data_IF_899808089757
#
_entry.id   IF_899808089757
#
_cell.length_a   1.000
_cell.length_b   1.000
_cell.length_c   1.000
_cell.angle_alpha   90.00
_cell.angle_beta   90.00
_cell.angle_gamma   90.00
#
_symmetry.space_group_name_H-M   'P 1'
#
loop_
_entity.id
_entity.type
_entity.pdbx_description
1 polymer ?
#
# COMPACT_ATOMS: atom_id res chain seq x y z
N UNK A 1 3.96 36.02 2.62
CA UNK A 1 5.88 36.09 2.56
C UNK A 1 6.18 35.10 3.35
N UNK A 2 7.31 34.32 3.04
CA UNK A 2 8.09 32.98 3.37
C UNK A 2 8.86 33.27 4.55
N UNK A 3 8.75 32.43 6.15
CA UNK A 3 9.61 33.00 7.11
C UNK A 3 11.11 32.62 6.55
N UNK A 4 12.39 33.03 6.42
CA UNK A 4 13.44 32.45 6.27
C UNK A 4 13.86 31.50 7.47
N UNK A 5 14.27 30.66 6.54
CA UNK A 5 14.72 29.04 7.20
C UNK A 5 13.46 28.36 6.83
N UNK A 6 12.06 28.17 6.53
CA UNK A 6 11.11 27.55 6.47
C UNK A 6 10.97 26.79 5.24
N UNK A 7 12.08 26.74 4.42
CA UNK A 7 11.95 26.05 2.98
C UNK A 7 12.42 24.19 3.38
N UNK A 8 11.30 23.63 3.48
CA UNK A 8 11.43 22.25 3.33
C UNK A 8 11.44 22.25 1.63
N UNK A 9 12.35 21.14 1.76
CA UNK A 9 12.50 20.27 -0.31
C UNK A 9 12.33 19.06 0.40
N UNK A 10 11.06 18.05 -0.43
CA UNK A 10 11.32 16.76 -0.35
C UNK A 10 11.61 15.97 -1.49
N UNK A 11 12.93 15.62 -1.47
CA UNK A 11 12.98 14.93 -3.04
C UNK A 11 12.44 13.25 -2.35
N UNK A 12 11.35 12.67 -2.90
CA UNK A 12 11.18 11.33 -2.87
C UNK A 12 11.16 10.84 -4.86
N UNK A 13 12.29 9.73 -4.80
CA UNK A 13 12.35 9.05 -6.26
C UNK A 13 11.47 7.66 -6.20
N UNK A 14 10.10 8.00 -7.04
CA UNK A 14 9.22 6.37 -6.76
C UNK A 14 8.81 6.52 -8.51
N UNK A 15 9.16 4.96 -8.76
CA UNK A 15 8.60 4.71 -10.06
C UNK A 15 7.12 4.25 -10.22
N UNK A 16 6.17 4.98 -9.74
CA UNK A 16 5.05 4.68 -9.50
C UNK A 16 4.11 5.46 -9.34
N UNK A 17 2.91 5.54 -10.01
CA UNK A 17 1.71 5.93 -10.22
C UNK A 17 1.43 7.23 -8.86
N UNK A 18 1.92 6.76 -7.47
CA UNK A 18 1.50 7.68 -6.16
C UNK A 18 2.01 8.66 -6.28
N UNK A 19 3.31 8.86 -6.60
CA UNK A 19 4.50 9.77 -6.88
C UNK A 19 3.15 11.14 -7.47
N UNK A 20 2.00 11.02 -8.17
CA UNK A 20 1.61 12.57 -8.14
C UNK A 20 0.50 12.85 -6.79
N UNK A 21 0.89 12.50 -5.93
CA UNK A 21 -0.45 12.99 -4.91
C UNK A 21 0.34 13.34 -3.23
N UNK A 22 1.26 13.69 -3.31
CA UNK A 22 2.03 14.37 -2.39
C UNK A 22 1.55 15.66 -2.10
N UNK A 23 0.92 16.25 -2.45
CA UNK A 23 0.22 17.74 -1.78
C UNK A 23 -0.50 17.63 -1.01
N UNK A 24 -0.81 16.38 -0.70
CA UNK A 24 -1.88 16.05 0.78
C UNK A 24 -1.38 14.69 1.44
N UNK A 25 -0.49 14.75 1.80
CA UNK A 25 -0.32 13.03 2.21
C UNK A 25 -1.06 11.79 3.50
N UNK A 26 -2.30 13.14 4.06
CA UNK A 26 -3.20 12.92 4.95
C UNK A 26 -4.51 12.47 3.89
N UNK A 27 -4.55 13.15 2.90
CA UNK A 27 -5.04 12.16 1.59
C UNK A 27 -5.36 11.13 1.01
N UNK A 28 -4.26 10.37 1.18
CA UNK A 28 -3.82 9.48 0.43
C UNK A 28 -4.07 7.75 1.83
N UNK A 29 -3.80 8.32 2.64
CA UNK A 29 -4.40 7.46 4.02
C UNK A 29 -5.97 7.39 4.10
N UNK A 30 -6.47 6.54 2.93
CA UNK A 30 -7.91 6.24 3.14
C UNK A 30 -7.85 4.39 3.35
N UNK A 31 -9.37 4.10 3.81
CA UNK A 31 -9.35 2.98 4.33
C UNK A 31 -9.64 2.17 3.02
N UNK A 32 -9.12 0.82 3.06
CA UNK A 32 -8.94 0.15 1.74
C UNK A 32 -10.42 -0.45 2.04
N UNK A 33 -11.06 -0.01 0.75
CA UNK A 33 -11.92 -0.90 0.11
C UNK A 33 -12.74 -1.21 -1.22
N UNK A 34 -13.65 -1.45 -1.46
CA UNK A 34 -13.90 -2.19 -2.99
C UNK A 34 -13.23 -3.26 -3.33
N UNK A 35 -13.39 -3.47 -5.37
CA UNK A 35 -12.71 -4.56 -5.68
C UNK A 35 -10.94 -4.70 -5.09
N UNK A 36 -10.62 -6.02 -5.49
CA UNK A 36 -9.36 -6.04 -5.01
C UNK A 36 -7.75 -5.51 -5.87
N UNK A 37 -8.41 -4.73 -7.11
CA UNK A 37 -7.39 -3.18 -7.42
C UNK A 37 -7.61 -2.45 -6.64
N UNK A 38 -9.24 -2.22 -6.09
CA UNK A 38 -9.25 -0.55 -5.32
C UNK A 38 -8.57 -0.72 -4.08
N UNK A 39 -8.91 -1.66 -3.29
CA UNK A 39 -8.32 -2.39 -2.15
C UNK A 39 -6.76 -2.39 -2.20
N UNK A 40 -5.56 -2.29 -2.57
CA UNK A 40 -4.62 -2.04 -3.24
C UNK A 40 -3.99 -0.95 -3.40
N UNK A 41 -4.87 0.06 -4.46
CA UNK A 41 -4.53 1.53 -4.11
C UNK A 41 -4.26 1.94 -2.49
N UNK A 42 -5.44 2.06 -2.06
CA UNK A 42 -5.35 2.39 -0.93
C UNK A 42 -4.13 1.95 0.45
N UNK A 43 -3.74 0.36 0.13
CA UNK A 43 -3.00 -0.39 0.89
C UNK A 43 -1.44 -0.07 0.34
N UNK A 44 -1.45 0.31 -0.78
CA UNK A 44 -0.23 0.85 -1.37
C UNK A 44 0.18 2.54 -0.88
N UNK A 45 -0.86 2.66 -1.32
CA UNK A 45 -0.87 4.61 -0.75
C UNK A 45 -0.34 4.15 1.01
N UNK A 46 -0.89 3.65 1.94
CA UNK A 46 -0.62 3.73 3.21
C UNK A 46 0.70 3.01 3.74
N UNK A 47 1.19 2.56 3.24
CA UNK A 47 3.09 1.67 2.79
C UNK A 47 4.19 2.77 2.30
N UNK A 48 3.74 3.35 1.65
CA UNK A 48 4.25 4.75 1.09
C UNK A 48 4.10 5.92 1.90
N UNK A 49 2.79 6.13 2.63
CA UNK A 49 2.82 7.31 3.41
C UNK A 49 4.15 6.64 4.62
N UNK A 50 4.17 5.43 4.93
CA UNK A 50 5.12 4.73 6.17
C UNK A 50 6.46 5.06 5.61
N UNK A 51 6.56 4.48 4.49
CA UNK A 51 8.14 4.48 4.15
C UNK A 51 8.37 6.36 3.74
N UNK A 52 7.58 7.31 3.53
CA UNK A 52 7.90 8.80 3.65
C UNK A 52 8.21 9.13 4.97
N UNK A 53 7.15 8.93 6.07
CA UNK A 53 7.67 9.36 7.46
C UNK A 53 9.20 9.24 8.07
N UNK A 54 9.40 7.39 7.55
CA UNK A 54 10.70 7.10 8.03
C UNK A 54 11.95 7.65 7.46
N UNK A 55 11.75 8.70 6.04
CA UNK A 55 12.89 9.14 5.51
C UNK A 55 12.33 10.97 5.80
N UNK A 56 11.66 11.26 6.93
CA UNK A 56 11.06 12.92 7.06
C UNK A 56 11.90 12.86 8.32
N UNK A 57 12.09 14.52 8.88
CA UNK A 57 12.59 14.88 9.92
C UNK A 57 11.35 15.19 10.99
N UNK A 58 10.26 14.69 10.64
CA UNK A 58 9.07 15.31 11.03
C UNK A 58 7.93 13.80 10.90
N UNK A 59 7.73 12.78 11.91
CA UNK A 59 7.46 11.88 12.16
C UNK A 59 6.29 12.12 13.04
N UNK A 60 5.36 12.40 12.03
CA UNK A 60 3.64 12.15 12.63
C UNK A 60 3.09 11.17 12.72
N UNK A 61 3.11 10.94 14.33
CA UNK A 61 3.02 9.67 15.31
C UNK A 61 1.36 9.50 14.64
N UNK A 62 0.79 10.31 14.12
CA UNK A 62 -1.57 9.88 14.35
C UNK A 62 -1.41 9.35 13.23
N UNK A 63 -0.57 10.17 12.06
CA UNK A 63 -1.06 9.66 10.63
C UNK A 63 -0.27 7.91 10.13
N UNK A 64 1.74 8.18 10.85
CA UNK A 64 1.57 6.85 11.00
C UNK A 64 1.18 5.73 11.83
N UNK A 65 0.32 6.12 12.59
CA UNK A 65 -0.74 5.00 13.21
C UNK A 65 -1.43 4.55 12.72
N UNK A 66 -2.48 5.68 11.70
CA UNK A 66 -3.52 5.62 11.22
C UNK A 66 -3.41 4.82 9.62
N UNK A 67 -1.47 4.91 9.08
CA UNK A 67 -1.33 4.16 8.07
C UNK A 67 -1.25 2.84 8.25
N UNK A 68 -0.64 2.27 9.71
CA UNK A 68 -0.40 1.40 10.10
C UNK A 68 -1.95 -0.01 10.19
N UNK A 69 -3.08 0.90 10.89
CA UNK A 69 -4.26 0.33 10.85
C UNK A 69 -5.17 0.24 9.66
N UNK A 70 -4.38 0.92 8.36
CA UNK A 70 -5.11 0.81 7.41
C UNK A 70 -4.15 0.06 6.57
N UNK A 71 -2.67 -0.40 6.31
CA UNK A 71 -2.16 -1.57 6.37
C UNK A 71 -2.67 -2.90 6.31
N UNK A 72 -2.85 -3.18 7.71
CA UNK A 72 -3.31 -4.41 8.31
C UNK A 72 -4.30 -4.33 7.92
N UNK A 73 -5.71 -3.78 7.92
CA UNK A 73 -7.07 -3.96 7.35
C UNK A 73 -6.60 -4.41 5.85
N UNK A 74 -6.24 -3.58 4.81
CA UNK A 74 -5.91 -4.00 3.58
C UNK A 74 -5.67 -4.97 3.36
N UNK A 75 -4.54 -5.39 4.19
CA UNK A 75 -4.16 -6.88 3.77
C UNK A 75 -5.06 -8.06 4.43
N UNK A 76 -5.82 -8.09 5.62
CA UNK A 76 -6.61 -8.89 5.39
C UNK A 76 -8.24 -8.49 4.58
N UNK A 77 -8.26 -7.43 4.03
CA UNK A 77 -9.15 -7.69 3.02
C UNK A 77 -8.88 -8.57 1.51
N UNK A 78 -7.02 -8.31 1.29
CA UNK A 78 -7.06 -8.30 0.03
C UNK A 78 -6.58 -9.81 -0.07
N UNK A 79 -6.49 -11.15 1.55
CA UNK A 79 -7.00 -11.99 1.22
C UNK A 79 -8.07 -12.34 0.78
N UNK A 80 -9.23 -11.79 0.68
CA UNK A 80 -10.29 -12.05 0.28
C UNK A 80 -10.71 -12.53 -1.80
N UNK A 81 -9.29 -11.68 -2.07
CA UNK A 81 -9.15 -12.06 -3.34
C UNK A 81 -8.34 -12.84 -3.98
N UNK A 82 -7.50 -13.24 -3.17
CA UNK A 82 -6.41 -14.58 -3.14
C UNK A 82 -7.59 -15.43 -3.45
N UNK A 83 -7.31 -16.02 -5.00
CA UNK A 83 -7.84 -17.67 -5.85
C UNK A 83 -7.42 -18.85 -5.05
N UNK A 84 -7.72 -20.32 -5.34
CA UNK A 84 -7.27 -21.35 -5.17
C UNK A 84 -5.83 -21.81 -5.68
N UNK A 85 -5.63 -21.20 -6.88
CA UNK A 85 -3.69 -21.34 -7.46
C UNK A 85 -3.07 -20.61 -6.97
N UNK A 86 -3.55 -19.69 -5.57
CA UNK A 86 -2.59 -18.50 -5.61
C UNK A 86 -2.76 -17.32 -6.22
N UNK A 87 -3.21 -17.09 -6.90
CA UNK A 87 -3.35 -15.49 -7.73
C UNK A 87 -4.64 -14.82 -7.15
N UNK A 88 -4.31 -13.74 -7.51
CA UNK A 88 -5.10 -12.28 -7.46
C UNK A 88 -5.59 -12.14 -8.34
N UNK A 89 -7.13 -11.51 -8.37
CA UNK A 89 -8.34 -11.05 -9.28
C UNK A 89 -9.29 -9.72 -8.73
N UNK A 90 -9.44 -9.15 -9.24
CA UNK A 90 -10.61 -8.00 -9.28
C UNK A 90 -11.62 -8.45 -7.61
N UNK A 91 -12.61 -9.38 -8.26
CA UNK A 91 -13.53 -9.56 -7.50
C UNK A 91 -13.13 -11.72 -6.88
N UNK A 92 -11.84 -11.81 -6.74
CA UNK A 92 -11.38 -13.34 -5.69
C UNK A 92 -12.32 -13.66 -6.82
N UNK A 93 -12.77 -15.39 -5.93
CA UNK A 93 -13.60 -16.20 -6.55
C UNK A 93 -14.36 -16.44 -7.61
N UNK A 94 -15.09 -14.96 -8.12
CA UNK A 94 -16.04 -14.62 -8.54
C UNK A 94 -15.62 -14.29 -10.01
N UNK A 95 -14.11 -13.98 -10.35
CA UNK A 95 -13.70 -13.86 -11.56
C UNK A 95 -13.76 -15.34 -12.32
N UNK A 96 -12.87 -15.90 -13.61
CA UNK A 96 -13.06 -17.22 -14.14
C UNK A 96 -11.05 -17.56 -14.00
N UNK A 97 -9.90 -16.60 -13.61
CA UNK A 97 -9.14 -16.76 -13.26
C UNK A 97 -8.39 -15.67 -12.89
N UNK A 98 -7.10 -15.61 -12.42
CA UNK A 98 -6.25 -14.43 -11.80
C UNK A 98 -5.92 -13.38 -12.82
N UNK A 99 -5.46 -12.29 -12.12
CA UNK A 99 -4.93 -11.13 -12.91
C UNK A 99 -2.97 -11.02 -12.75
N UNK A 100 -2.29 -11.53 -13.86
CA UNK A 100 -1.26 -11.44 -13.70
C UNK A 100 -0.60 -9.71 -13.32
N UNK A 101 -1.24 -9.17 -13.89
CA UNK A 101 -0.62 -7.78 -13.34
C UNK A 101 -1.34 -7.49 -11.81
N UNK A 102 -2.90 -7.72 -11.45
CA UNK A 102 -2.89 -7.35 -10.20
C UNK A 102 -2.42 -8.43 -9.02
N UNK A 103 -2.04 -9.99 -9.33
CA UNK A 103 -1.08 -10.50 -8.86
C UNK A 103 0.40 -10.25 -8.18
N UNK A 104 0.97 -9.43 -9.23
CA UNK A 104 2.46 -8.84 -8.93
C UNK A 104 2.48 -7.37 -8.62
N UNK A 105 1.29 -6.69 -8.65
CA UNK A 105 0.74 -5.56 -7.72
C UNK A 105 0.95 -6.03 -6.21
N UNK A 106 0.03 -7.06 -6.45
CA UNK A 106 0.14 -7.39 -4.26
C UNK A 106 1.08 -7.90 -4.09
N UNK A 107 2.15 -8.98 -4.73
CA UNK A 107 3.42 -9.63 -4.06
C UNK A 107 4.14 -8.49 -4.06
N UNK A 108 4.22 -7.53 -4.98
CA UNK A 108 5.42 -6.44 -4.71
C UNK A 108 5.24 -5.24 -3.46
N UNK A 109 3.38 -4.63 -3.03
CA UNK A 109 3.58 -4.23 -2.09
C UNK A 109 3.11 -4.99 -0.83
N UNK A 110 2.75 -5.90 -0.82
CA UNK A 110 2.90 -6.74 0.77
C UNK A 110 4.59 -7.27 0.82
N UNK A 111 5.90 -7.64 -0.08
CA UNK A 111 7.22 -7.13 0.27
C UNK A 111 7.59 -5.54 0.67
N UNK A 112 6.81 -5.11 0.17
CA UNK A 112 7.20 -3.50 0.62
C UNK A 112 6.84 -3.01 1.99
N UNK A 113 5.34 -3.93 2.01
CA UNK A 113 4.84 -3.49 4.34
C UNK A 113 5.46 -4.38 4.78
N UNK A 114 6.16 -5.77 4.74
CA UNK A 114 6.73 -6.66 5.61
C UNK A 114 7.57 -6.01 6.59
N UNK A 115 8.61 -5.12 6.37
CA UNK A 115 8.60 -4.14 7.50
C UNK A 115 7.96 -3.37 9.34
N UNK A 116 6.70 -3.02 8.21
CA UNK A 116 5.36 -2.48 9.25
C UNK A 116 4.51 -3.25 9.64
N UNK A 117 4.18 -4.26 9.02
CA UNK A 117 3.09 -5.54 9.43
C UNK A 117 3.26 -6.85 9.24
N UNK A 118 2.67 -7.23 10.23
CA UNK A 118 3.13 -8.92 9.61
C UNK A 118 2.13 -9.78 8.66
N UNK A 119 2.92 -10.12 7.52
CA UNK A 119 2.77 -10.85 6.42
C UNK A 119 2.90 -12.42 6.33
N UNK A 120 1.79 -13.04 6.07
CA UNK A 120 2.08 -14.65 5.99
C UNK A 120 3.28 -15.03 4.87
N UNK A 121 4.05 -15.75 5.60
CA UNK A 121 5.01 -15.98 3.91
C UNK A 121 4.23 -17.16 3.09
N UNK A 122 3.11 -17.63 3.37
CA UNK A 122 2.30 -18.74 2.35
C UNK A 122 1.79 -17.85 1.52
N UNK A 123 1.00 -16.45 1.82
CA UNK A 123 0.26 -15.62 0.73
C UNK A 123 0.82 -15.62 -0.41
N UNK A 124 2.24 -15.28 0.03
CA UNK A 124 3.58 -14.71 -0.67
C UNK A 124 3.98 -15.44 -1.90
N UNK A 125 4.37 -16.91 -0.75
CA UNK A 125 5.04 -18.39 -1.83
C UNK A 125 3.79 -18.50 -2.79
N UNK A 126 2.57 -18.98 -2.54
CA UNK A 126 1.48 -18.74 -3.53
C UNK A 126 1.39 -18.32 -4.48
N UNK A 127 1.39 -16.54 -4.52
CA UNK A 127 1.38 -15.90 -5.37
C UNK A 127 2.82 -16.24 -6.28
N UNK A 128 3.66 -16.44 -5.85
CA UNK A 128 5.04 -16.40 -7.20
C UNK A 128 4.92 -17.96 -7.36
N UNK A 129 4.23 -19.19 -7.57
CA UNK A 129 4.05 -20.32 -8.12
C UNK A 129 3.46 -20.17 -9.55
#
# INVERSE_FOLDING_TARGET
GVVPGSQKAHFVLVGDILALSFENLESLVQIPTGCGEQNMIHFASSVYVVQYLDKSFDDDAELRSKALSYMKKGYENQLLYQRDDGSFSAFGKQDASGSVWLTAFVVRCLLQAQPYIEIDPTVLSRAMT
#
